data_IF_675921251731
#
_entry.id   IF_675921251731
#
_cell.length_a   1.000
_cell.length_b   1.000
_cell.length_c   1.000
_cell.angle_alpha   90.00
_cell.angle_beta   90.00
_cell.angle_gamma   90.00
#
_symmetry.space_group_name_H-M   'P 1'
#
loop_
_entity.id
_entity.type
_entity.pdbx_description
1 polymer ?
#
# COMPACT_ATOMS: atom_id res chain seq x y z
N UNK A 1 3.23 32.87 10.25
CA UNK A 1 2.44 32.56 11.44
C UNK A 1 2.83 31.60 11.75
N UNK A 2 2.75 31.18 13.09
CA UNK A 2 2.50 30.07 13.60
C UNK A 2 1.53 29.05 13.59
N UNK A 3 1.52 27.86 13.12
CA UNK A 3 0.29 26.71 12.82
C UNK A 3 -0.19 26.52 13.48
N UNK A 4 0.48 26.21 14.88
CA UNK A 4 -0.10 25.73 16.20
C UNK A 4 0.99 26.66 17.23
N UNK A 5 0.14 27.35 17.77
CA UNK A 5 0.49 28.48 18.84
C UNK A 5 0.38 27.58 20.22
N UNK A 6 0.75 25.98 20.32
CA UNK A 6 0.04 25.52 21.96
C UNK A 6 1.51 24.83 21.66
N UNK A 7 2.16 24.52 20.71
CA UNK A 7 3.42 23.55 20.80
C UNK A 7 4.70 24.54 20.15
N UNK A 8 5.16 25.19 21.33
CA UNK A 8 6.63 25.75 20.89
C UNK A 8 7.72 25.18 20.20
N UNK A 9 7.45 24.32 20.01
CA UNK A 9 8.52 23.88 18.87
C UNK A 9 8.33 23.80 17.32
N UNK A 10 6.95 23.91 17.34
CA UNK A 10 5.88 24.47 15.70
C UNK A 10 6.12 25.98 15.26
N UNK A 11 7.05 25.95 14.83
CA UNK A 11 7.12 27.29 13.90
C UNK A 11 7.61 27.06 12.60
N UNK A 12 7.56 28.30 11.40
CA UNK A 12 8.45 28.36 10.44
C UNK A 12 9.52 28.12 10.58
N UNK A 13 10.19 27.46 9.43
CA UNK A 13 11.57 26.80 9.39
C UNK A 13 12.14 26.49 10.55
N UNK A 14 11.02 25.16 11.44
CA UNK A 14 12.13 24.61 12.28
C UNK A 14 12.20 23.19 10.97
N UNK A 15 12.50 21.96 12.03
CA UNK A 15 13.20 20.76 11.42
C UNK A 15 11.79 19.98 11.33
N UNK A 16 11.27 20.01 10.12
CA UNK A 16 10.54 18.36 10.27
C UNK A 16 10.59 17.48 10.56
N UNK A 17 9.87 16.83 11.59
CA UNK A 17 9.92 15.13 12.39
C UNK A 17 8.61 14.63 11.71
N UNK A 18 8.97 14.13 10.62
CA UNK A 18 8.31 13.22 10.23
C UNK A 18 7.37 11.73 10.95
N UNK A 19 5.91 12.03 10.46
CA UNK A 19 5.29 10.74 11.12
C UNK A 19 4.90 11.26 13.00
N UNK A 20 5.02 12.55 13.14
CA UNK A 20 4.57 13.03 14.61
C UNK A 20 3.33 13.35 14.75
N UNK A 21 2.11 13.68 13.57
CA UNK A 21 1.09 14.48 13.50
C UNK A 21 1.12 15.61 13.72
N UNK A 22 2.47 16.44 13.83
CA UNK A 22 2.20 18.18 13.24
C UNK A 22 3.19 18.23 12.45
N UNK A 23 2.63 19.57 11.93
CA UNK A 23 3.48 20.46 10.80
C UNK A 23 4.50 21.45 11.15
N UNK A 24 5.23 20.61 11.69
CA UNK A 24 6.27 21.22 12.96
C UNK A 24 7.00 22.69 12.15
N UNK A 25 7.29 22.40 10.63
CA UNK A 25 8.01 23.71 10.40
C UNK A 25 6.84 24.59 9.38
N UNK A 26 5.89 24.25 10.05
CA UNK A 26 4.46 25.07 9.13
C UNK A 26 4.42 25.71 7.81
N UNK A 27 5.16 24.65 7.20
CA UNK A 27 5.34 24.52 5.74
C UNK A 27 4.59 23.50 4.67
N UNK A 28 3.60 23.59 3.84
CA UNK A 28 3.17 22.16 3.33
C UNK A 28 3.78 21.58 2.70
N UNK A 29 4.72 22.37 2.12
CA UNK A 29 5.80 21.45 0.91
C UNK A 29 6.35 20.54 1.53
N UNK A 30 6.75 20.32 2.81
CA UNK A 30 7.02 19.60 3.56
C UNK A 30 5.99 18.25 4.86
N UNK A 31 4.98 17.98 4.24
CA UNK A 31 4.27 17.21 4.84
C UNK A 31 4.62 16.14 5.56
N UNK A 32 4.44 16.24 7.04
CA UNK A 32 4.56 15.11 8.06
C UNK A 32 4.27 13.24 7.39
N UNK A 33 3.06 12.93 7.12
CA UNK A 33 2.69 11.80 6.59
C UNK A 33 2.25 11.50 5.29
N UNK A 34 3.25 12.17 4.26
CA UNK A 34 3.29 11.91 2.67
C UNK A 34 4.61 12.09 2.35
N UNK A 35 5.93 11.76 2.17
CA UNK A 35 6.84 11.40 2.18
C UNK A 35 6.84 11.82 0.83
N UNK A 36 6.59 10.90 -0.01
CA UNK A 36 6.77 10.17 -1.78
C UNK A 36 6.12 11.55 -2.69
N UNK A 37 5.14 12.26 -1.80
CA UNK A 37 4.33 13.27 -2.36
C UNK A 37 3.26 13.00 -3.71
N UNK A 38 2.59 12.32 -3.25
CA UNK A 38 1.87 11.51 -4.70
C UNK A 38 0.64 11.82 -3.95
N UNK A 39 0.46 12.32 -2.70
CA UNK A 39 -1.23 13.07 -2.16
C UNK A 39 -1.63 12.21 -1.42
N UNK A 40 -1.20 10.87 -0.97
CA UNK A 40 -1.62 9.71 -0.63
C UNK A 40 -1.20 10.14 1.31
N UNK A 41 -1.82 10.02 2.01
CA UNK A 41 -1.10 9.82 3.46
C UNK A 41 -1.01 8.26 3.60
N UNK A 42 0.35 8.01 4.77
CA UNK A 42 0.69 6.71 5.34
C UNK A 42 -0.65 5.82 5.56
N UNK A 43 -1.81 7.01 6.18
CA UNK A 43 -2.61 5.65 6.63
C UNK A 43 -3.44 5.21 5.24
N UNK A 44 -3.48 5.64 3.99
CA UNK A 44 -3.94 4.82 3.03
C UNK A 44 -2.77 4.75 1.70
N UNK A 45 -1.80 4.70 2.03
CA UNK A 45 -1.10 4.11 1.28
C UNK A 45 0.03 3.44 1.88
N UNK A 46 -0.03 1.95 1.32
CA UNK A 46 1.29 0.98 1.88
C UNK A 46 2.80 1.19 1.90
N UNK A 47 2.74 2.10 0.63
CA UNK A 47 4.56 2.74 0.53
C UNK A 47 4.80 4.41 0.42
N UNK A 48 4.99 4.73 1.51
CA UNK A 48 5.24 6.37 1.67
C UNK A 48 6.56 6.49 1.34
N UNK A 49 7.59 5.68 0.06
CA UNK A 49 8.31 6.11 0.19
C UNK A 49 8.97 5.93 -1.48
N UNK A 50 7.66 5.77 -2.22
CA UNK A 50 7.64 5.25 -3.61
C UNK A 50 6.54 5.88 -4.35
N UNK A 51 6.19 6.93 -4.90
CA UNK A 51 4.74 7.68 -5.48
C UNK A 51 4.16 7.15 -6.41
N UNK A 52 4.68 6.19 -7.15
CA UNK A 52 4.43 4.76 -7.87
C UNK A 52 3.50 3.66 -6.98
N UNK A 53 3.48 3.53 -5.85
CA UNK A 53 2.67 2.77 -5.14
C UNK A 53 1.97 3.66 -4.24
N UNK A 54 0.25 3.40 -4.30
CA UNK A 54 -0.16 4.40 -4.51
C UNK A 54 -1.96 3.53 -4.48
N UNK A 55 -3.18 3.79 -3.67
CA UNK A 55 -4.32 3.60 -3.80
C UNK A 55 -4.85 4.22 -5.27
N UNK A 56 -4.36 5.05 -5.72
CA UNK A 56 -4.54 5.24 -7.61
C UNK A 56 -3.84 4.81 -8.68
N UNK A 57 -2.62 3.89 -8.12
CA UNK A 57 -2.04 2.87 -8.94
C UNK A 57 -2.53 2.09 -9.31
N UNK A 58 -1.72 1.56 -10.86
CA UNK A 58 -2.47 0.38 -11.18
C UNK A 58 -1.73 -0.60 -10.70
N UNK A 59 -2.23 -1.76 -10.69
CA UNK A 59 -1.08 -3.46 -10.63
C UNK A 59 -0.66 -3.61 -11.74
N UNK A 60 0.15 -4.44 -11.54
CA UNK A 60 1.16 -4.83 -12.32
C UNK A 60 1.70 -6.64 -11.82
N UNK A 61 0.51 -7.49 -12.58
CA UNK A 61 0.65 -8.53 -11.87
C UNK A 61 1.92 -9.51 -12.11
N UNK A 62 2.00 -10.16 -11.53
CA UNK A 62 2.87 -11.13 -10.99
C UNK A 62 4.42 -10.44 -11.10
N UNK A 63 4.32 -9.58 -9.92
CA UNK A 63 5.40 -8.83 -9.56
C UNK A 63 6.04 -8.62 -8.59
N UNK A 64 4.82 -9.12 -7.19
CA UNK A 64 5.38 -9.75 -5.78
C UNK A 64 4.65 -7.88 -5.19
N UNK A 65 4.22 -6.98 -5.87
CA UNK A 65 4.19 -5.78 -5.20
C UNK A 65 2.66 -5.27 -5.26
N UNK A 66 1.86 -4.92 -4.40
CA UNK A 66 0.64 -4.44 -4.76
C UNK A 66 0.68 -2.99 -4.42
N UNK A 67 0.60 -2.28 -5.94
CA UNK A 67 1.10 -1.15 -6.28
C UNK A 67 -0.22 -0.25 -5.91
N UNK A 68 -1.30 -0.91 -5.76
CA UNK A 68 -2.63 0.00 -5.75
C UNK A 68 -3.37 -0.25 -4.06
N UNK A 69 -2.34 -0.78 -3.37
CA UNK A 69 -2.73 -0.48 -1.73
C UNK A 69 -4.04 -1.28 -1.43
N UNK A 70 -4.86 -2.29 -2.38
CA UNK A 70 -6.41 -2.49 -1.98
C UNK A 70 -5.99 -3.99 -2.33
N UNK A 71 -5.65 -4.60 -1.15
CA UNK A 71 -5.53 -6.18 -0.93
C UNK A 71 -6.62 -7.10 -1.56
N UNK A 72 -7.59 -6.86 -1.63
CA UNK A 72 -8.50 -7.44 -2.78
C UNK A 72 -8.15 -7.20 -4.31
N UNK A 73 -7.22 -6.53 -5.14
CA UNK A 73 -6.67 -6.35 -6.46
C UNK A 73 -5.38 -7.54 -6.44
N UNK A 74 -5.64 -8.81 -6.10
CA UNK A 74 -4.33 -9.75 -6.08
C UNK A 74 -3.05 -9.78 -7.15
N UNK A 75 -2.06 -9.71 -7.14
CA UNK A 75 -1.23 -9.38 -7.89
C UNK A 75 -1.05 -10.98 -9.06
N UNK A 76 -1.59 -12.17 -8.80
CA UNK A 76 -1.55 -13.34 -9.46
C UNK A 76 -3.63 -13.67 -9.46
N UNK A 77 -4.55 -12.80 -9.52
CA UNK A 77 -5.74 -12.95 -9.58
C UNK A 77 -5.78 -11.90 -11.58
N UNK A 78 -5.78 -12.54 -12.39
CA UNK A 78 -5.61 -12.12 -13.48
C UNK A 78 -7.32 -11.66 -14.22
N UNK A 79 -8.05 -12.64 -13.39
CA UNK A 79 -9.35 -12.64 -13.95
C UNK A 79 -10.08 -11.38 -12.98
N UNK A 80 -10.02 -11.52 -11.61
CA UNK A 80 -10.43 -10.41 -10.95
C UNK A 80 -11.47 -11.04 -10.23
N UNK A 81 -11.74 -12.34 -9.88
CA UNK A 81 -12.96 -13.03 -8.97
C UNK A 81 -12.48 -13.23 -7.62
N UNK A 82 -11.23 -13.16 -7.08
CA UNK A 82 -10.65 -12.77 -5.58
C UNK A 82 -10.09 -14.37 -5.55
N UNK A 83 -9.72 -15.13 -6.24
CA UNK A 83 -8.96 -16.07 -5.89
C UNK A 83 -7.51 -16.15 -6.52
N UNK A 84 -6.16 -16.38 -5.96
CA UNK A 84 -4.89 -16.35 -6.16
C UNK A 84 -4.86 -17.79 -7.35
N UNK A 85 -3.64 -17.66 -7.62
CA UNK A 85 -3.35 -18.57 -8.99
C UNK A 85 -3.30 -19.89 -8.45
N UNK A 86 -3.29 -20.09 -6.90
CA UNK A 86 -2.92 -21.66 -6.26
C UNK A 86 -4.48 -21.83 -5.88
N UNK A 87 -5.18 -21.08 -5.91
CA UNK A 87 -6.78 -21.29 -5.52
C UNK A 87 -7.03 -21.38 -6.87
N UNK A 88 -7.08 -20.89 -7.41
CA UNK A 88 -7.91 -20.84 -9.05
C UNK A 88 -6.58 -21.28 -10.33
N UNK A 89 -6.81 -22.57 -10.60
CA UNK A 89 -6.00 -23.21 -11.09
C UNK A 89 -6.43 -22.35 -12.90
N UNK A 90 -7.37 -21.59 -12.67
CA UNK A 90 -7.92 -21.18 -13.96
C UNK A 90 -7.88 -19.37 -14.19
N UNK A 91 -6.59 -18.77 -13.99
CA UNK A 91 -6.64 -17.55 -13.76
C UNK A 91 -7.41 -16.16 -15.32
N UNK A 92 -8.04 -17.43 -15.82
CA UNK A 92 -8.45 -16.17 -16.84
C UNK A 92 -10.00 -16.21 -17.13
N UNK A 93 -10.79 -17.04 -16.12
CA UNK A 93 -11.83 -16.90 -16.20
C UNK A 93 -12.71 -17.01 -14.85
N UNK A 94 -13.39 -15.92 -15.00
CA UNK A 94 -14.21 -15.10 -13.75
C UNK A 94 -15.32 -16.24 -13.54
N UNK A 95 -14.62 -16.88 -11.79
CA UNK A 95 -15.52 -18.07 -11.56
C UNK A 95 -15.46 -17.92 -9.94
N UNK A 96 -16.35 -17.17 -9.34
CA UNK A 96 -16.44 -17.29 -8.02
C UNK A 96 -16.63 -17.85 -7.17
N UNK A 97 -16.43 -19.63 -7.49
CA UNK A 97 -15.91 -21.08 -6.79
C UNK A 97 -14.82 -21.38 -6.84
N UNK A 98 -13.68 -21.23 -5.86
CA UNK A 98 -12.46 -21.75 -6.67
C UNK A 98 -12.41 -23.46 -7.46
N UNK A 99 -12.09 -23.32 -8.33
CA UNK A 99 -12.13 -24.74 -8.94
C UNK A 99 -10.60 -25.35 -7.96
N UNK A 100 -10.66 -26.70 -8.09
CA UNK A 100 -9.78 -27.38 -7.13
C UNK A 100 -8.75 -27.81 -8.04
N UNK A 101 -7.83 -27.44 -8.51
CA UNK A 101 -6.91 -28.18 -9.65
C UNK A 101 -6.52 -29.26 -8.96
N UNK A 102 -5.58 -30.16 -9.36
CA UNK A 102 -5.21 -30.92 -9.05
C UNK A 102 -4.04 -30.99 -8.00
N UNK A 103 -4.57 -31.12 -6.80
CA UNK A 103 -3.44 -30.37 -5.21
C UNK A 103 -2.04 -30.73 -5.54
N UNK A 104 -0.97 -29.36 -5.95
CA UNK A 104 0.42 -29.37 -5.61
C UNK A 104 -0.16 -29.68 -4.23
N UNK A 105 0.76 -30.81 -3.55
CA UNK A 105 0.28 -31.08 -1.99
C UNK A 105 0.98 -29.68 -1.67
N UNK A 106 0.46 -28.82 -0.94
CA UNK A 106 1.03 -27.95 0.44
C UNK A 106 2.30 -28.45 0.22
N UNK A 107 3.38 -28.51 0.02
CA UNK A 107 4.85 -28.37 0.44
C UNK A 107 5.07 -27.33 1.82
N UNK A 108 3.94 -27.74 2.68
CA UNK A 108 4.08 -27.18 4.55
C UNK A 108 5.51 -27.68 4.84
N UNK A 109 6.61 -27.71 4.21
CA UNK A 109 7.62 -27.26 5.40
C UNK A 109 7.35 -25.80 6.04
N UNK A 110 7.23 -25.94 7.24
CA UNK A 110 7.69 -26.61 8.37
C UNK A 110 7.02 -26.86 9.97
N UNK A 111 7.52 -27.46 11.06
CA UNK A 111 8.90 -27.50 11.27
C UNK A 111 8.82 -29.34 12.06
N UNK A 112 10.46 -29.40 12.65
CA UNK A 112 10.50 -30.58 13.10
C UNK A 112 9.93 -31.23 14.17
#
# INVERSE_FOLDING_TARGET
>A
MDCDDTIAIVHPGAKERVYNGHDDDCNPATPDDDLDRDGFALAEDCNDRDSRINPDANEILYNGIDEDCDATTLDDDLDGDGFDAHEDCDEATLRSTPTPGPHRPRTDADPR
#
